data_IF_217839390993
#
_entry.id   IF_217839390993
#
_cell.length_a   1.000
_cell.length_b   1.000
_cell.length_c   1.000
_cell.angle_alpha   90.00
_cell.angle_beta   90.00
_cell.angle_gamma   90.00
#
_symmetry.space_group_name_H-M   'P 1'
#
loop_
_entity.id
_entity.type
_entity.pdbx_description
1 polymer ?
#
# COMPACT_ATOMS: atom_id res chain seq x y z
N UNK A 1 59.29 2.81 -13.17
CA UNK A 1 58.36 3.12 -14.32
C UNK A 1 57.22 1.79 -14.07
N UNK A 2 56.36 2.13 -13.87
CA UNK A 2 55.02 3.01 -13.69
C UNK A 2 54.58 3.03 -12.62
N UNK A 3 53.81 4.64 -12.17
CA UNK A 3 53.01 5.10 -11.37
C UNK A 3 52.05 5.24 -11.93
N UNK A 4 50.62 4.88 -10.98
CA UNK A 4 49.33 5.81 -11.18
C UNK A 4 48.85 5.39 -9.56
N UNK A 5 48.80 6.89 -8.88
CA UNK A 5 48.00 7.07 -8.10
C UNK A 5 46.45 7.06 -8.62
N UNK A 6 45.28 6.68 -7.61
CA UNK A 6 43.80 6.46 -7.88
C UNK A 6 43.32 6.10 -7.56
N UNK A 7 42.74 6.76 -6.37
CA UNK A 7 41.12 6.83 -5.71
C UNK A 7 40.49 6.76 -4.63
N UNK A 8 41.05 7.76 -3.80
CA UNK A 8 39.96 8.10 -2.24
C UNK A 8 38.56 7.79 -2.57
N UNK A 9 37.60 8.06 -1.63
CA UNK A 9 36.27 7.81 -1.55
C UNK A 9 35.53 6.74 -0.57
N UNK A 10 35.42 6.35 0.64
CA UNK A 10 35.08 6.87 1.56
C UNK A 10 33.65 6.59 1.94
N UNK A 11 33.77 6.70 3.51
CA UNK A 11 33.17 6.03 4.33
C UNK A 11 31.58 6.91 4.25
N UNK A 12 30.77 6.00 4.33
CA UNK A 12 29.17 6.73 4.11
C UNK A 12 27.99 5.55 4.22
N UNK A 13 27.96 5.36 5.34
CA UNK A 13 26.62 4.53 5.84
C UNK A 13 25.54 5.79 5.51
N UNK A 14 24.27 4.92 4.48
CA UNK A 14 23.78 5.97 3.98
C UNK A 14 22.65 6.50 5.17
N UNK A 15 23.66 7.67 5.70
CA UNK A 15 22.36 8.30 6.70
C UNK A 15 21.17 8.88 6.33
N UNK A 16 20.42 8.50 5.78
CA UNK A 16 18.96 8.65 5.23
C UNK A 16 18.10 7.82 4.04
N UNK A 17 16.95 7.91 4.04
CA UNK A 17 15.97 6.93 3.40
C UNK A 17 16.30 7.42 1.77
N UNK A 18 16.39 6.09 0.78
CA UNK A 18 16.52 6.59 -0.36
C UNK A 18 14.99 7.04 -1.00
N UNK A 19 15.22 8.31 -1.25
CA UNK A 19 13.90 9.08 -1.74
C UNK A 19 13.11 8.33 -3.28
N UNK A 20 14.13 7.51 -4.11
CA UNK A 20 13.44 7.22 -5.21
C UNK A 20 12.91 5.97 -5.33
N UNK A 21 13.17 5.26 -4.27
CA UNK A 21 13.15 3.78 -3.84
C UNK A 21 11.69 3.75 -2.63
N UNK A 22 11.48 4.42 -1.74
CA UNK A 22 10.29 4.85 -1.40
C UNK A 22 9.22 5.68 -2.05
N UNK A 23 9.50 6.66 -3.08
CA UNK A 23 8.64 7.14 -3.85
C UNK A 23 8.04 6.17 -4.86
N UNK A 24 9.15 4.42 -5.20
CA UNK A 24 8.22 3.37 -6.02
C UNK A 24 7.38 2.68 -5.24
N UNK A 25 7.93 2.43 -4.19
CA UNK A 25 7.05 1.72 -2.95
C UNK A 25 6.07 1.54 -2.66
N UNK A 26 5.64 3.41 -2.53
CA UNK A 26 4.57 4.31 -2.37
C UNK A 26 3.06 4.11 -3.15
N UNK A 27 3.85 4.41 -5.05
CA UNK A 27 3.31 3.87 -6.07
C UNK A 27 2.63 2.97 -6.44
N UNK A 28 3.30 1.70 -5.58
CA UNK A 28 3.23 0.21 -5.87
C UNK A 28 2.08 0.11 -4.54
N UNK A 29 2.37 0.90 -3.09
CA UNK A 29 1.04 0.50 -2.59
C UNK A 29 -0.43 1.44 -2.31
N UNK A 30 -0.09 2.44 -3.34
CA UNK A 30 -0.95 3.01 -4.02
C UNK A 30 -1.84 2.45 -5.05
N UNK A 31 -1.88 1.89 -6.41
CA UNK A 31 -2.45 0.88 -7.26
C UNK A 31 -2.42 -0.63 -6.73
N UNK A 32 -2.07 -1.19 -5.67
CA UNK A 32 -1.88 -2.13 -4.42
C UNK A 32 -3.80 -1.94 -4.23
N UNK A 33 -3.67 -0.30 -3.13
CA UNK A 33 -4.80 -0.37 -2.99
C UNK A 33 -6.19 0.21 -3.84
N UNK A 34 -5.72 0.44 -5.36
CA UNK A 34 -6.89 1.01 -6.07
C UNK A 34 -7.41 -0.63 -6.61
N UNK A 35 -6.72 -1.30 -6.37
CA UNK A 35 -6.72 -2.88 -7.09
C UNK A 35 -7.73 -3.46 -6.04
N UNK A 36 -7.39 -3.70 -4.42
CA UNK A 36 -7.97 -3.96 -3.29
C UNK A 36 -9.35 -3.37 -3.85
N UNK A 37 -9.87 -2.20 -3.98
CA UNK A 37 -10.92 -1.33 -3.89
C UNK A 37 -11.85 -1.55 -4.90
N UNK A 38 -11.28 -1.82 -6.42
CA UNK A 38 -12.00 -3.02 -7.82
C UNK A 38 -12.16 -3.70 -7.12
N UNK A 39 -11.80 -4.71 -6.59
CA UNK A 39 -12.17 -5.95 -6.26
C UNK A 39 -12.99 -6.14 -5.34
N UNK A 40 -13.27 -4.98 -4.27
CA UNK A 40 -14.78 -5.24 -3.53
C UNK A 40 -15.15 -5.08 -3.90
N UNK A 41 -15.54 -4.34 -5.00
CA UNK A 41 -16.49 -3.46 -5.89
C UNK A 41 -17.05 -4.88 -6.42
N UNK A 42 -16.44 -5.10 -7.31
CA UNK A 42 -16.96 -6.61 -7.90
C UNK A 42 -17.62 -7.89 -7.27
N UNK A 43 -16.76 -8.21 -6.26
CA UNK A 43 -17.27 -8.93 -4.94
C UNK A 43 -18.79 -8.58 -4.26
N UNK A 44 -18.76 -7.10 -4.03
CA UNK A 44 -20.09 -6.59 -3.51
C UNK A 44 -21.40 -6.79 -4.52
N UNK A 45 -20.53 -6.70 -5.89
CA UNK A 45 -22.20 -6.59 -7.03
C UNK A 45 -22.21 -8.34 -6.92
N UNK A 46 -21.65 -9.58 -6.58
CA UNK A 46 -21.45 -10.81 -6.65
C UNK A 46 -22.51 -11.10 -5.54
N UNK A 47 -22.10 -10.79 -4.32
CA UNK A 47 -22.82 -10.84 -3.33
C UNK A 47 -24.21 -10.36 -3.22
N UNK A 48 -24.59 -9.32 -3.83
CA UNK A 48 -25.66 -8.64 -3.76
C UNK A 48 -26.54 -9.26 -4.73
N UNK A 49 -26.50 -10.25 -6.04
CA UNK A 49 -26.59 -10.67 -6.92
C UNK A 49 -27.05 -12.17 -5.94
N UNK A 50 -26.15 -12.84 -5.70
CA UNK A 50 -26.41 -13.48 -4.67
C UNK A 50 -27.52 -13.70 -3.82
N UNK A 51 -28.01 -12.47 -2.87
CA UNK A 51 -28.82 -12.10 -2.30
C UNK A 51 -30.19 -12.37 -2.76
N UNK A 52 -30.53 -11.86 -3.90
CA UNK A 52 -31.28 -11.75 -4.58
C UNK A 52 -32.28 -13.27 -5.35
N UNK A 53 -30.81 -14.66 -4.93
CA UNK A 53 -31.26 -15.65 -5.63
C UNK A 53 -31.25 -16.40 -4.27
N UNK A 54 -30.82 -16.70 -3.11
CA UNK A 54 -30.52 -17.13 -2.10
C UNK A 54 -31.13 -17.33 -0.76
N UNK A 55 -32.03 -17.55 -0.46
CA UNK A 55 -32.60 -17.83 1.11
C UNK A 55 -32.52 -18.91 1.63
N UNK A 56 -32.64 -18.49 3.33
CA UNK A 56 -32.32 -19.18 4.68
C UNK A 56 -31.17 -18.94 5.31
N UNK A 57 -31.08 -19.64 5.89
CA UNK A 57 -29.84 -19.55 7.36
C UNK A 57 -28.58 -19.37 6.95
N UNK A 58 -28.06 -20.23 5.59
CA UNK A 58 -27.26 -20.31 5.42
C UNK A 58 -26.67 -18.63 4.79
N UNK A 59 -27.30 -18.37 4.06
CA UNK A 59 -27.76 -17.34 3.04
C UNK A 59 -27.75 -15.79 4.39
N UNK A 60 -28.03 -15.87 4.90
CA UNK A 60 -28.18 -15.21 5.75
C UNK A 60 -26.58 -15.23 6.64
N UNK A 61 -26.04 -16.37 6.99
CA UNK A 61 -24.80 -16.66 7.62
C UNK A 61 -23.76 -16.11 6.49
N UNK A 62 -23.52 -16.27 5.16
CA UNK A 62 -22.61 -15.79 3.89
C UNK A 62 -22.97 -14.13 4.31
N UNK A 63 -24.18 -13.52 4.16
CA UNK A 63 -24.01 -12.23 3.95
C UNK A 63 -23.72 -11.71 5.59
N UNK A 64 -23.82 -12.15 6.77
CA UNK A 64 -22.55 -11.94 7.56
C UNK A 64 -21.78 -11.38 7.72
N UNK A 65 -20.73 -12.68 7.27
CA UNK A 65 -19.61 -13.45 6.48
C UNK A 65 -19.05 -12.08 5.64
N UNK A 66 -19.57 -12.09 4.82
CA UNK A 66 -18.99 -11.12 3.45
C UNK A 66 -19.13 -9.12 3.84
N UNK A 67 -20.55 -9.16 4.80
CA UNK A 67 -20.09 -7.87 5.63
C UNK A 67 -18.68 -7.49 6.39
N UNK A 68 -18.71 -8.70 7.11
CA UNK A 68 -17.33 -8.33 7.64
C UNK A 68 -16.11 -8.19 7.26
N UNK A 69 -15.75 -9.26 5.98
CA UNK A 69 -14.79 -9.02 5.30
C UNK A 69 -14.97 -8.09 4.25
N UNK A 70 -15.83 -7.35 3.90
CA UNK A 70 -15.77 -6.59 3.34
C UNK A 70 -15.06 -4.94 4.06
N UNK A 71 -15.76 -4.60 5.27
CA UNK A 71 -15.42 -3.87 5.84
C UNK A 71 -13.67 -3.88 6.82
N UNK A 72 -13.20 -5.58 6.67
CA UNK A 72 -11.74 -5.20 6.66
C UNK A 72 -11.62 -4.90 5.70
N UNK A 73 -11.71 -4.91 4.29
CA UNK A 73 -11.18 -4.63 3.11
C UNK A 73 -10.88 -3.17 2.93
N UNK A 74 -12.10 -2.57 3.18
CA UNK A 74 -12.19 -0.91 3.54
C UNK A 74 -11.52 -0.54 4.67
N UNK A 75 -10.88 -1.12 5.49
CA UNK A 75 -10.01 -0.61 7.11
C UNK A 75 -8.59 -1.00 5.87
N UNK A 76 -8.40 -2.05 5.37
CA UNK A 76 -7.08 -2.23 4.45
C UNK A 76 -6.46 -1.02 3.86
N UNK A 77 -7.47 -0.62 2.89
CA UNK A 77 -7.51 0.46 1.84
C UNK A 77 -7.05 1.96 2.40
N UNK A 78 -7.61 2.07 4.21
CA UNK A 78 -7.62 3.44 5.00
C UNK A 78 -6.50 3.35 5.48
N UNK A 79 -5.80 1.56 5.66
CA UNK A 79 -3.91 1.49 6.20
C UNK A 79 -3.22 1.71 5.21
N UNK A 80 -3.32 1.50 4.20
CA UNK A 80 -2.66 1.94 2.70
C UNK A 80 -2.36 3.13 2.63
N UNK A 81 -3.54 3.80 2.69
CA UNK A 81 -3.73 5.16 2.34
C UNK A 81 -3.16 6.16 3.06
N UNK A 82 -3.16 5.62 4.75
CA UNK A 82 -2.36 6.50 6.28
C UNK A 82 -0.77 6.10 5.83
N UNK A 83 -0.22 4.80 5.39
CA UNK A 83 1.16 4.64 5.12
C UNK A 83 1.71 5.22 4.07
N UNK A 84 0.76 5.24 2.83
CA UNK A 84 1.30 6.15 1.74
C UNK A 84 1.40 7.60 2.22
N UNK A 85 0.74 8.03 3.15
CA UNK A 85 0.73 9.77 3.52
C UNK A 85 2.24 9.62 4.53
N UNK A 86 2.52 8.49 5.50
CA UNK A 86 3.44 8.67 6.42
C UNK A 86 4.54 8.78 5.39
N UNK A 87 4.93 7.74 4.63
CA UNK A 87 6.41 7.88 3.46
C UNK A 87 6.37 8.88 3.08
N UNK A 88 5.10 9.62 2.35
CA UNK A 88 5.72 10.97 1.45
C UNK A 88 5.92 11.86 2.68
N UNK A 89 5.60 12.19 3.70
CA UNK A 89 5.72 13.18 4.93
C UNK A 89 7.56 13.35 5.46
N UNK A 90 7.75 11.38 5.48
CA UNK A 90 9.01 10.90 5.74
C UNK A 90 10.00 12.06 5.02
N UNK A 91 9.70 11.34 3.16
CA UNK A 91 10.77 12.25 2.11
C UNK A 91 10.25 13.25 2.64
N UNK A 92 9.80 14.53 2.82
CA UNK A 92 9.23 15.69 2.90
C UNK A 92 10.31 16.09 3.84
N UNK A 93 10.27 15.60 5.61
CA UNK A 93 11.24 15.66 6.24
C UNK A 93 12.39 15.77 6.41
N UNK A 94 13.18 14.60 5.25
CA UNK A 94 14.34 14.32 5.00
C UNK A 94 14.78 15.49 3.93
N UNK A 95 13.86 15.81 3.17
CA UNK A 95 14.91 16.39 2.12
C UNK A 95 14.56 17.92 2.75
N UNK A 96 13.74 18.36 3.82
CA UNK A 96 14.01 19.62 4.53
C UNK A 96 15.14 19.93 5.52
N UNK A 97 15.88 18.58 6.06
CA UNK A 97 16.64 18.14 6.96
C UNK A 97 18.10 18.40 6.04
N UNK A 98 18.10 17.75 4.82
CA UNK A 98 19.33 17.92 3.70
C UNK A 98 19.54 18.98 3.03
N UNK A 99 18.50 20.06 3.38
CA UNK A 99 18.54 21.83 2.89
C UNK A 99 19.30 22.54 3.94
#
# INVERSE_FOLDING_TARGET
MATIDGGSGGGGDKKGMDDARVKDIAGRLQKAKADLAAAKSDADAAAQRLHSAWHGPDATRFQGQWKKESTNIDQCVLDVTAMVKSLNADIAEQRAASN
#
